data_IF_525525605719
#
_entry.id   IF_525525605719
#
_cell.length_a   1.000
_cell.length_b   1.000
_cell.length_c   1.000
_cell.angle_alpha   90.00
_cell.angle_beta   90.00
_cell.angle_gamma   90.00
#
_symmetry.space_group_name_H-M   'P 1'
#
loop_
_entity.id
_entity.type
_entity.pdbx_description
1 polymer ?
#
# COMPACT_ATOMS: atom_id res chain seq x y z
N UNK A 1 -41.05 -5.70 -78.08
CA UNK A 1 -40.66 -6.40 -77.26
C UNK A 1 -39.32 -6.38 -77.82
N UNK A 2 -38.34 -6.16 -76.29
CA UNK A 2 -36.89 -6.72 -76.17
C UNK A 2 -36.46 -7.97 -76.90
N UNK A 3 -35.25 -7.80 -77.62
CA UNK A 3 -35.17 -9.09 -78.08
C UNK A 3 -34.22 -10.26 -77.37
N UNK A 4 -34.37 -11.49 -77.23
CA UNK A 4 -33.55 -12.10 -76.58
C UNK A 4 -32.00 -12.12 -76.14
N UNK A 5 -31.42 -11.71 -77.61
CA UNK A 5 -29.77 -11.39 -77.53
C UNK A 5 -30.04 -9.44 -76.70
N UNK A 6 -30.66 -8.97 -76.36
CA UNK A 6 -30.78 -7.50 -75.43
C UNK A 6 -30.99 -7.81 -74.11
N UNK A 7 -31.25 -9.15 -74.07
CA UNK A 7 -31.46 -9.38 -72.91
C UNK A 7 -30.27 -10.02 -72.19
N UNK A 8 -30.07 -11.42 -73.21
CA UNK A 8 -28.64 -11.33 -72.62
C UNK A 8 -27.63 -10.59 -72.64
N UNK A 9 -27.26 -9.49 -73.04
CA UNK A 9 -26.59 -8.87 -72.86
C UNK A 9 -26.42 -7.69 -71.56
N UNK A 10 -27.92 -7.86 -71.00
CA UNK A 10 -28.03 -6.87 -70.48
C UNK A 10 -28.11 -7.69 -69.08
N UNK A 11 -28.32 -9.05 -68.50
CA UNK A 11 -27.95 -9.97 -67.70
C UNK A 11 -26.15 -10.33 -67.51
N UNK A 12 -25.47 -10.39 -68.76
CA UNK A 12 -23.93 -10.39 -68.02
C UNK A 12 -23.34 -9.21 -67.76
N UNK A 13 -23.55 -7.90 -68.07
CA UNK A 13 -24.00 -6.40 -67.58
C UNK A 13 -24.37 -6.78 -66.40
N UNK A 14 -25.03 -7.27 -65.59
CA UNK A 14 -25.61 -7.36 -64.02
C UNK A 14 -24.95 -7.85 -63.81
N UNK A 15 -24.46 -8.90 -64.00
CA UNK A 15 -23.70 -10.27 -63.50
C UNK A 15 -21.92 -9.51 -63.56
N UNK A 16 -21.49 -8.72 -64.43
CA UNK A 16 -20.14 -8.09 -64.01
C UNK A 16 -20.49 -7.20 -63.28
N UNK A 17 -21.79 -6.19 -63.36
CA UNK A 17 -21.56 -5.12 -61.85
C UNK A 17 -22.06 -6.01 -60.19
N UNK A 18 -22.49 -7.04 -60.58
CA UNK A 18 -22.60 -7.87 -59.05
C UNK A 18 -21.44 -8.32 -58.64
N UNK A 19 -20.50 -8.50 -59.67
CA UNK A 19 -19.35 -9.19 -58.90
C UNK A 19 -18.39 -8.25 -58.32
N UNK A 20 -18.50 -6.98 -59.07
CA UNK A 20 -17.61 -5.68 -59.06
C UNK A 20 -18.10 -5.41 -57.24
N UNK A 21 -18.93 -5.34 -57.60
CA UNK A 21 -19.83 -4.26 -55.70
C UNK A 21 -19.36 -5.63 -54.61
N UNK A 22 -19.63 -6.91 -55.51
CA UNK A 22 -19.33 -7.74 -53.93
C UNK A 22 -17.64 -7.98 -53.98
N UNK A 23 -16.67 -7.66 -54.91
CA UNK A 23 -15.35 -7.54 -54.45
C UNK A 23 -15.19 -6.48 -53.86
N UNK A 24 -15.58 -5.28 -54.36
CA UNK A 24 -15.51 -4.23 -53.45
C UNK A 24 -15.68 -4.40 -52.37
N UNK A 25 -17.11 -4.34 -52.11
CA UNK A 25 -17.34 -4.39 -50.40
C UNK A 25 -16.63 -5.58 -49.59
N UNK A 26 -16.26 -6.76 -50.22
CA UNK A 26 -15.79 -7.53 -49.60
C UNK A 26 -14.01 -7.10 -49.47
N UNK A 27 -13.44 -6.46 -50.49
CA UNK A 27 -11.86 -5.86 -50.01
C UNK A 27 -12.02 -5.05 -48.87
N UNK A 28 -13.16 -4.18 -49.21
CA UNK A 28 -13.09 -3.29 -47.77
C UNK A 28 -13.57 -3.04 -46.46
N UNK A 29 -14.51 -4.21 -46.31
CA UNK A 29 -14.72 -5.41 -45.21
C UNK A 29 -13.14 -6.18 -44.49
N UNK A 30 -12.56 -6.53 -45.10
CA UNK A 30 -11.38 -7.35 -45.36
C UNK A 30 -10.56 -6.29 -44.37
N UNK A 31 -10.02 -5.12 -45.18
CA UNK A 31 -9.34 -4.27 -45.13
C UNK A 31 -9.90 -3.41 -43.00
N UNK A 32 -11.19 -3.42 -43.11
CA UNK A 32 -11.54 -2.59 -42.09
C UNK A 32 -11.54 -4.00 -40.90
N UNK A 33 -11.60 -5.15 -40.98
CA UNK A 33 -11.17 -5.98 -39.81
C UNK A 33 -9.88 -6.19 -39.86
N UNK A 34 -8.61 -5.97 -40.73
CA UNK A 34 -7.53 -5.81 -40.49
C UNK A 34 -7.02 -4.83 -39.52
N UNK A 35 -7.66 -3.33 -39.97
CA UNK A 35 -7.39 -2.32 -38.72
C UNK A 35 -7.84 -2.61 -37.56
N UNK A 36 -9.08 -3.32 -37.59
CA UNK A 36 -10.09 -3.46 -36.25
C UNK A 36 -9.08 -4.23 -35.17
N UNK A 37 -8.15 -5.42 -36.13
CA UNK A 37 -7.79 -6.37 -35.31
C UNK A 37 -6.68 -5.28 -34.90
N UNK A 38 -5.33 -4.76 -35.66
CA UNK A 38 -4.32 -4.64 -35.59
C UNK A 38 -4.64 -3.38 -34.01
N UNK A 39 -5.85 -2.43 -34.31
CA UNK A 39 -6.11 -2.03 -33.24
C UNK A 39 -6.22 -2.49 -31.62
N UNK A 40 -6.85 -3.65 -32.00
CA UNK A 40 -7.19 -4.29 -30.96
C UNK A 40 -6.18 -5.73 -30.21
N UNK A 41 -5.04 -5.63 -30.90
CA UNK A 41 -3.83 -6.20 -30.67
C UNK A 41 -2.64 -4.92 -29.58
N UNK A 42 -2.95 -4.12 -30.43
CA UNK A 42 -2.35 -2.70 -30.12
C UNK A 42 -2.61 -2.16 -28.71
N UNK A 43 -4.03 -2.37 -28.12
CA UNK A 43 -4.73 -1.80 -27.02
C UNK A 43 -4.82 -2.61 -26.29
N UNK A 44 -4.41 -3.93 -26.43
CA UNK A 44 -4.01 -5.35 -25.32
C UNK A 44 -2.60 -5.48 -25.39
N UNK A 45 -1.54 -4.73 -25.77
CA UNK A 45 -0.04 -5.03 -25.79
C UNK A 45 -0.10 -3.33 -24.37
N UNK A 46 -0.89 -2.66 -24.88
CA UNK A 46 -0.32 -1.15 -24.02
C UNK A 46 -1.59 -1.24 -22.96
N UNK A 47 -2.26 -2.09 -22.53
CA UNK A 47 -2.77 -2.49 -21.62
C UNK A 47 -1.93 -3.22 -20.48
N UNK A 48 -1.30 -4.46 -21.31
CA UNK A 48 -0.90 -5.34 -20.29
C UNK A 48 0.62 -4.58 -19.88
N UNK A 49 1.10 -3.68 -20.97
CA UNK A 49 2.18 -2.89 -20.49
C UNK A 49 1.53 -2.24 -19.03
N UNK A 50 0.55 -1.17 -19.14
CA UNK A 50 0.34 -0.43 -18.07
C UNK A 50 -0.14 -1.35 -16.70
N UNK A 51 -0.77 -2.28 -16.50
CA UNK A 51 -0.84 -3.42 -16.02
C UNK A 51 0.78 -3.75 -14.97
N UNK A 52 1.67 -4.19 -15.72
CA UNK A 52 2.67 -4.70 -15.67
C UNK A 52 3.54 -3.49 -14.58
N UNK A 53 3.47 -2.12 -15.20
CA UNK A 53 3.67 -0.71 -14.62
C UNK A 53 3.04 -0.72 -13.16
N UNK A 54 2.00 -0.90 -13.35
CA UNK A 54 1.06 -1.11 -11.77
C UNK A 54 1.43 -1.94 -10.78
N UNK A 55 1.59 -3.01 -11.59
CA UNK A 55 2.22 -3.97 -10.47
C UNK A 55 3.45 -4.17 -10.35
N UNK A 56 4.49 -3.10 -11.06
CA UNK A 56 5.64 -3.18 -10.24
C UNK A 56 5.55 -2.14 -8.94
N UNK A 57 4.66 -0.79 -9.39
CA UNK A 57 4.58 -0.25 -8.69
C UNK A 57 4.55 -0.13 -7.31
N UNK A 58 3.16 -1.11 -7.19
CA UNK A 58 2.25 -1.58 -6.08
C UNK A 58 3.28 -2.25 -5.20
N UNK A 59 3.97 -3.53 -5.92
CA UNK A 59 4.86 -3.90 -5.03
C UNK A 59 6.22 -3.29 -4.31
N UNK A 60 6.48 -1.95 -5.01
CA UNK A 60 7.68 -1.26 -4.25
C UNK A 60 6.69 -0.43 -3.37
N UNK A 61 5.76 -0.16 -3.81
CA UNK A 61 4.98 0.89 -2.61
C UNK A 61 4.66 -0.28 -1.20
N UNK A 62 4.16 -1.16 -1.56
CA UNK A 62 4.08 -2.25 -0.51
C UNK A 62 5.46 -2.79 0.76
N UNK A 63 6.55 -3.07 -0.44
CA UNK A 63 7.98 -3.12 0.45
C UNK A 63 8.22 -1.68 1.18
N UNK A 64 8.40 -0.81 0.85
CA UNK A 64 8.68 0.38 1.49
C UNK A 64 7.66 0.56 2.70
N UNK A 65 6.51 0.25 2.30
CA UNK A 65 5.62 0.29 3.60
C UNK A 65 6.00 -0.66 4.96
N UNK A 66 6.46 -1.92 4.76
CA UNK A 66 6.75 -3.04 5.25
C UNK A 66 8.00 -2.43 5.85
N UNK A 67 8.73 -1.76 5.72
CA UNK A 67 10.45 -1.15 5.68
C UNK A 67 9.73 0.10 7.04
N UNK A 68 9.34 1.02 6.74
CA UNK A 68 8.37 1.95 7.31
C UNK A 68 7.61 1.34 8.72
N UNK A 69 6.60 0.57 8.79
CA UNK A 69 6.16 -0.42 9.47
C UNK A 69 7.04 -0.85 10.53
N UNK A 70 8.32 -1.50 9.83
CA UNK A 70 9.14 -2.24 10.81
C UNK A 70 10.00 -1.55 11.79
N UNK A 71 10.59 -0.15 10.93
CA UNK A 71 11.71 1.31 11.76
C UNK A 71 10.54 1.48 13.03
N UNK A 72 9.56 1.66 12.20
CA UNK A 72 8.39 2.36 13.55
C UNK A 72 7.87 1.17 14.73
N UNK A 73 7.91 -0.03 14.52
CA UNK A 73 7.92 -1.15 15.60
C UNK A 73 9.21 -1.11 16.71
N UNK A 74 10.44 -1.12 15.73
CA UNK A 74 11.85 -0.82 16.24
C UNK A 74 11.97 0.39 17.33
N UNK A 75 11.54 1.11 16.50
CA UNK A 75 11.60 2.64 17.65
C UNK A 75 10.71 2.44 18.93
N UNK A 76 9.25 1.62 18.56
CA UNK A 76 8.32 1.51 19.96
C UNK A 76 8.69 0.48 20.79
N UNK A 77 9.81 -0.29 20.49
CA UNK A 77 10.13 -1.23 21.11
C UNK A 77 10.87 -0.52 22.36
N UNK A 78 11.97 0.29 21.53
CA UNK A 78 12.84 0.74 22.12
C UNK A 78 12.48 2.10 23.16
N UNK A 79 11.60 2.83 22.57
CA UNK A 79 11.19 3.61 23.45
C UNK A 79 10.28 2.93 24.73
N UNK A 80 9.68 2.28 24.73
CA UNK A 80 9.13 1.20 25.44
C UNK A 80 10.21 0.86 26.83
N UNK A 81 11.09 0.19 26.24
CA UNK A 81 12.20 -0.42 26.92
C UNK A 81 13.19 1.24 28.28
N UNK A 82 13.33 1.83 27.24
CA UNK A 82 13.35 3.28 27.82
C UNK A 82 12.37 4.01 29.02
N UNK A 83 11.16 3.76 28.65
CA UNK A 83 10.02 4.15 29.31
C UNK A 83 10.12 3.32 31.05
N UNK A 84 10.51 2.21 30.76
CA UNK A 84 10.54 0.99 31.86
C UNK A 84 11.75 1.49 32.62
N UNK A 85 13.24 1.69 31.97
CA UNK A 85 14.18 2.01 32.93
C UNK A 85 14.10 2.99 33.37
N UNK A 86 13.48 4.27 32.81
CA UNK A 86 13.08 5.32 33.66
C UNK A 86 12.11 5.26 34.83
N UNK A 87 11.03 4.71 34.74
CA UNK A 87 9.99 4.15 35.63
C UNK A 87 11.07 3.41 36.56
N UNK A 88 11.80 2.35 36.50
CA UNK A 88 12.51 1.62 37.19
C UNK A 88 13.15 2.39 37.73
N UNK A 89 13.65 3.14 37.59
CA UNK A 89 14.68 4.24 37.98
C UNK A 89 14.79 5.57 39.29
N UNK A 90 13.22 5.89 39.02
CA UNK A 90 11.93 6.92 39.37
C UNK A 90 11.75 6.08 40.70
N UNK A 91 11.39 4.82 40.62
CA UNK A 91 11.23 3.69 41.76
C UNK A 91 11.74 3.78 42.30
N UNK A 92 12.92 3.12 42.14
CA UNK A 92 14.23 3.38 43.28
C UNK A 92 14.62 4.68 43.96
N UNK A 93 14.38 5.97 43.14
CA UNK A 93 15.07 6.87 43.82
C UNK A 93 14.01 7.42 44.95
N UNK A 94 12.60 7.12 45.04
CA UNK A 94 11.52 7.31 45.72
C UNK A 94 11.93 6.39 47.14
N UNK A 95 12.28 4.95 46.78
CA UNK A 95 12.20 4.14 47.91
C UNK A 95 13.35 4.83 48.49
N UNK A 96 14.67 4.68 48.08
CA UNK A 96 15.98 5.56 49.16
C UNK A 96 15.67 6.83 49.48
N UNK A 97 14.72 7.43 49.10
CA UNK A 97 14.31 8.71 49.79
C UNK A 97 13.23 8.65 50.65
N UNK A 98 12.33 7.79 50.57
CA UNK A 98 11.78 7.52 51.50
C UNK A 98 12.21 6.45 52.61
N UNK A 99 13.31 5.88 52.44
CA UNK A 99 13.94 4.97 53.65
C UNK A 99 14.96 6.06 54.38
N UNK A 100 15.68 7.09 53.56
CA UNK A 100 16.22 7.98 54.61
C UNK A 100 15.50 8.40 55.73
N UNK A 101 14.04 9.12 55.07
CA UNK A 101 13.03 10.32 55.80
C UNK A 101 12.90 9.18 57.00
N UNK A 102 12.26 8.23 57.00
CA UNK A 102 12.04 6.88 57.81
C UNK A 102 13.31 6.90 58.98
N UNK A 103 14.45 6.90 58.09
CA UNK A 103 15.47 7.07 59.21
C UNK A 103 15.76 8.23 59.87
N UNK A 104 15.66 8.90 59.29
CA UNK A 104 16.02 10.21 60.16
C UNK A 104 14.76 10.61 60.71
N UNK A 105 13.54 9.61 60.77
CA UNK A 105 12.49 10.27 61.93
C UNK A 105 12.74 9.26 63.09
N UNK A 106 13.33 8.28 62.88
CA UNK A 106 13.66 7.03 63.92
C UNK A 106 15.04 7.94 64.85
N UNK A 107 15.59 8.62 64.42
CA UNK A 107 16.89 9.26 64.68
C UNK A 107 16.17 10.34 65.93
N UNK A 108 15.40 11.00 65.36
CA UNK A 108 14.34 12.04 65.81
C UNK A 108 14.17 11.59 67.43
N UNK A 109 12.84 10.33 66.80
CA UNK A 109 12.52 9.62 68.23
C UNK A 109 13.35 9.17 68.90
N UNK A 110 14.30 8.66 68.83
CA UNK A 110 15.45 7.90 69.70
C UNK A 110 16.08 8.73 70.79
N UNK A 111 16.41 10.28 69.67
CA UNK A 111 16.66 11.86 70.41
C UNK A 111 16.39 12.14 71.47
N UNK A 112 14.78 12.08 71.42
CA UNK A 112 13.98 12.74 71.83
C UNK A 112 14.03 11.65 73.26
N UNK A 113 13.31 10.92 72.73
CA UNK A 113 13.70 9.48 74.45
C UNK A 113 14.86 9.82 75.20
N UNK A 114 16.15 9.63 74.33
CA UNK A 114 17.01 10.26 75.42
C UNK A 114 17.04 10.80 76.02
N UNK A 115 16.61 12.25 75.44
CA UNK A 115 16.82 13.47 76.61
C UNK A 115 15.23 13.49 77.19
N UNK A 116 14.36 12.59 77.40
CA UNK A 116 13.31 12.64 77.63
C UNK A 116 14.60 11.92 79.45
N UNK A 117 14.45 10.74 78.52
CA UNK A 117 15.22 10.02 79.90
C UNK A 117 16.46 10.87 80.89
N UNK A 118 17.39 11.38 80.43
CA UNK A 118 18.34 11.76 80.48
C UNK A 118 17.92 13.12 81.53
N UNK A 119 17.04 13.69 81.05
CA UNK A 119 15.90 14.69 82.39
C UNK A 119 15.68 14.21 83.62
N UNK A 120 14.71 13.08 83.32
CA UNK A 120 13.60 12.32 84.37
C UNK A 120 15.10 11.80 85.69
N UNK A 121 16.28 11.66 85.21
CA UNK A 121 16.92 10.68 85.52
C UNK A 121 18.33 11.43 86.77
N UNK A 122 17.92 13.17 86.39
CA UNK A 122 18.94 13.78 87.40
C UNK A 122 17.59 15.05 87.84
#
# INVERSE_FOLDING_TARGET
MPTIEELEHRVSRLETLFEEVIKERLTYISQRLDQLYEKTERDKTELLEKIGLLYAKTEKDKGELLEKIGLLHAKTEKDKGELLAKTDRDKRELIYWMAGLILGFSALTITAIWAILSFALK
#
